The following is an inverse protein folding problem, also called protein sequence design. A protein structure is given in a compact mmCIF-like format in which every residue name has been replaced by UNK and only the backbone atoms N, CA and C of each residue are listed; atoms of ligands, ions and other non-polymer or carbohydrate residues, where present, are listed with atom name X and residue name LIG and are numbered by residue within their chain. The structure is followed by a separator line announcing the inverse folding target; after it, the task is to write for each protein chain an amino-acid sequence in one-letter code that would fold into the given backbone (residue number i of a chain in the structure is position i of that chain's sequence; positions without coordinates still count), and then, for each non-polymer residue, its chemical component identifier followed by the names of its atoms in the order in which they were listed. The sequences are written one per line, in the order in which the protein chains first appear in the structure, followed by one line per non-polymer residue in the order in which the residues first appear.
data_IF_201647176599
#
_entry.id   IF_201647176599
#
_cell.length_a   1.000
_cell.length_b   1.000
_cell.length_c   1.000
_cell.angle_alpha   90.00
_cell.angle_beta   90.00
_cell.angle_gamma   90.00
#
_symmetry.space_group_name_H-M   'P 1'
#
loop_
_entity.id
_entity.type
_entity.pdbx_description
1 polymer ?
#
# COMPACT_ATOMS: atom_id res chain seq x y z
N UNK A 1 12.15 -5.35 11.58
CA UNK A 1 10.88 -6.19 11.28
C UNK A 1 10.69 -6.55 9.80
N UNK A 2 10.78 -7.65 10.25
CA UNK A 2 10.20 -8.73 8.43
C UNK A 2 9.03 -9.46 8.80
N UNK A 3 8.03 -9.00 7.65
CA UNK A 3 6.61 -9.13 7.40
C UNK A 3 6.64 -10.46 6.58
N UNK A 4 7.72 -10.66 6.33
CA UNK A 4 7.17 -11.74 5.23
C UNK A 4 6.85 -11.44 3.94
N UNK A 5 6.32 -10.69 3.68
CA UNK A 5 5.74 -9.83 2.47
C UNK A 5 6.91 -10.18 1.08
N UNK A 6 7.98 -10.12 1.06
CA UNK A 6 8.81 -10.91 -0.24
C UNK A 6 8.95 -12.00 -0.58
N UNK A 7 8.54 -12.63 0.11
CA UNK A 7 8.39 -14.43 0.28
C UNK A 7 6.69 -14.67 -0.64
N UNK A 8 6.05 -13.94 -0.54
CA UNK A 8 4.54 -14.31 -1.14
C UNK A 8 4.74 -13.43 -2.40
N UNK A 9 5.49 -13.13 -3.15
CA UNK A 9 5.90 -12.35 -4.18
C UNK A 9 6.29 -13.30 -5.63
N UNK A 10 5.46 -13.78 -6.47
CA UNK A 10 6.24 -14.91 -7.82
C UNK A 10 6.40 -14.08 -8.67
N UNK A 11 7.47 -14.65 -9.39
CA UNK A 11 7.69 -14.12 -10.93
C UNK A 11 6.86 -13.58 -11.71
N UNK A 12 6.78 -12.19 -12.30
CA UNK A 12 5.76 -12.04 -12.93
C UNK A 12 4.73 -10.79 -11.99
N UNK A 13 4.61 -11.33 -10.84
CA UNK A 13 3.33 -10.16 -9.88
C UNK A 13 4.29 -8.89 -10.04
N UNK A 14 2.88 -7.74 -10.30
CA UNK A 14 2.39 -6.70 -9.86
C UNK A 14 2.28 -5.99 -8.88
N UNK A 15 3.40 -5.18 -7.87
CA UNK A 15 2.77 -4.79 -6.94
C UNK A 15 3.04 -3.10 -6.90
N UNK A 16 1.66 -2.89 -6.10
CA UNK A 16 1.40 -1.29 -6.47
C UNK A 16 1.92 -0.59 -5.16
N UNK A 17 2.74 0.37 -5.23
CA UNK A 17 3.05 0.91 -4.04
C UNK A 17 3.03 2.95 -4.27
N UNK A 18 3.00 3.50 -3.50
CA UNK A 18 2.83 5.03 -3.00
C UNK A 18 4.54 5.19 -3.56
N UNK A 19 4.48 7.07 -4.53
CA UNK A 19 5.94 6.94 -4.88
C UNK A 19 6.24 7.73 -4.11
N UNK A 20 7.70 7.14 -4.02
CA UNK A 20 8.94 6.88 -3.22
C UNK A 20 9.27 5.86 -1.87
N UNK A 21 8.01 5.09 -2.16
CA UNK A 21 8.56 3.76 -1.36
C UNK A 21 9.77 2.77 -1.68
N UNK A 22 10.93 2.55 -1.55
CA UNK A 22 11.73 2.30 -1.99
C UNK A 22 11.90 0.82 -2.34
N UNK A 23 11.49 -0.12 -2.86
CA UNK A 23 10.94 -1.28 -2.84
C UNK A 23 11.45 -2.17 -3.95
N UNK A 24 11.69 -1.25 -5.15
CA UNK A 24 11.79 -1.81 -6.68
C UNK A 24 12.87 -2.70 -6.20
N UNK A 25 14.06 -2.31 -6.11
CA UNK A 25 15.49 -2.78 -6.31
C UNK A 25 14.82 -4.71 -5.46
N UNK A 26 14.24 -4.89 -4.63
CA UNK A 26 13.48 -5.76 -4.00
C UNK A 26 12.80 -6.88 -5.13
N UNK A 27 11.46 -6.15 -5.32
CA UNK A 27 10.79 -6.78 -6.47
C UNK A 27 11.85 -7.34 -7.43
N UNK A 28 12.33 -6.54 -8.63
CA UNK A 28 12.96 -6.82 -9.41
C UNK A 28 14.26 -8.03 -9.30
N UNK A 29 14.55 -8.17 -8.07
CA UNK A 29 15.48 -9.41 -7.62
C UNK A 29 14.24 -10.59 -7.35
N UNK A 30 13.09 -10.68 -7.35
CA UNK A 30 12.11 -11.11 -7.24
C UNK A 30 11.46 -11.60 -9.18
N UNK A 31 12.02 -10.79 -9.83
CA UNK A 31 10.83 -11.00 -11.10
C UNK A 31 9.89 -10.10 -11.17
N UNK A 32 9.30 -9.79 -10.25
CA UNK A 32 8.51 -8.52 -9.76
C UNK A 32 8.36 -7.25 -10.57
N UNK A 33 7.25 -6.51 -10.34
CA UNK A 33 6.84 -5.30 -11.49
C UNK A 33 6.50 -4.27 -10.13
N UNK A 34 7.36 -3.17 -10.46
CA UNK A 34 6.33 -1.83 -9.31
C UNK A 34 5.60 -1.34 -9.77
N UNK A 35 4.49 -1.21 -9.65
CA UNK A 35 3.24 -0.32 -10.00
C UNK A 35 3.21 1.36 -8.90
N UNK A 36 3.49 2.20 -9.86
CA UNK A 36 3.07 3.81 -9.02
C UNK A 36 2.04 4.12 -9.71
N UNK A 37 0.95 4.15 -8.95
CA UNK A 37 -0.08 5.09 -9.09
C UNK A 37 0.02 6.07 -9.59
N UNK A 38 -0.61 6.68 -10.92
CA UNK A 38 -0.27 8.07 -11.33
C UNK A 38 -0.96 9.39 -10.48
N UNK A 39 -0.25 10.12 -10.46
CA UNK A 39 -0.64 11.53 -9.76
C UNK A 39 -1.99 12.06 -10.41
N UNK A 40 -2.65 12.31 -9.29
CA UNK A 40 -4.11 12.80 -10.23
C UNK A 40 -4.48 14.05 -10.43
N UNK A 41 -2.74 14.82 -10.68
CA UNK A 41 -3.28 16.46 -11.73
C UNK A 41 -2.63 15.77 -13.18
N UNK A 42 -3.33 16.04 -14.19
CA UNK A 42 -3.32 16.23 -15.52
C UNK A 42 -2.64 17.74 -16.10
N UNK A 43 -1.56 17.13 -17.10
CA UNK A 43 -1.42 18.11 -18.01
C UNK A 43 -0.76 17.36 -19.08
N UNK A 44 -2.24 17.67 -20.32
CA UNK A 44 -1.72 16.51 -21.44
C UNK A 44 -3.19 15.70 -21.73
N UNK A 45 -3.90 15.69 -22.76
CA UNK A 45 -4.62 15.02 -23.57
C UNK A 45 -4.13 13.54 -23.49
N UNK A 46 -4.35 12.32 -22.87
CA UNK A 46 -3.70 11.10 -22.77
C UNK A 46 -5.06 10.44 -23.92
N UNK A 47 -4.52 9.51 -24.59
CA UNK A 47 -5.18 8.87 -25.22
C UNK A 47 -5.87 7.67 -24.75
N UNK A 48 -7.02 7.09 -25.84
CA UNK A 48 -8.38 6.41 -25.07
C UNK A 48 -7.68 5.08 -24.36
N UNK A 49 -6.27 4.78 -25.06
CA UNK A 49 -5.71 3.45 -24.38
C UNK A 49 -4.61 4.17 -22.87
N UNK A 50 -4.37 5.07 -22.78
CA UNK A 50 -3.92 5.27 -21.80
C UNK A 50 -5.12 5.73 -20.28
N UNK A 51 -5.87 6.67 -20.99
CA UNK A 51 -7.11 6.56 -20.05
C UNK A 51 -7.53 5.15 -19.65
N UNK A 52 -7.35 3.93 -20.12
CA UNK A 52 -7.97 2.98 -19.33
C UNK A 52 -7.18 2.31 -18.42
N UNK A 53 -5.74 2.09 -19.34
CA UNK A 53 -4.59 1.98 -18.23
C UNK A 53 -4.79 2.29 -17.04
N UNK A 54 -5.11 3.39 -16.93
CA UNK A 54 -5.17 4.44 -15.54
C UNK A 54 -6.06 4.17 -14.68
N UNK A 55 -7.34 4.44 -15.46
CA UNK A 55 -8.64 3.73 -14.64
C UNK A 55 -8.09 2.67 -13.63
N UNK A 56 -7.86 1.57 -14.30
CA UNK A 56 -7.72 0.28 -13.76
C UNK A 56 -6.72 0.68 -12.44
N UNK A 57 -5.23 1.07 -12.55
CA UNK A 57 -4.60 1.54 -11.69
C UNK A 57 -5.35 2.28 -10.51
N UNK A 58 -5.76 2.84 -10.86
CA UNK A 58 -7.07 4.07 -9.98
C UNK A 58 -7.65 3.40 -9.38
N UNK A 59 -8.26 2.29 -9.65
CA UNK A 59 -9.71 1.85 -9.19
C UNK A 59 -9.22 0.61 -8.16
N UNK A 60 -7.76 0.33 -8.12
CA UNK A 60 -7.06 -0.96 -7.67
C UNK A 60 -6.68 -0.20 -6.58
N UNK A 61 -5.99 1.07 -6.86
CA UNK A 61 -5.20 2.26 -5.49
C UNK A 61 -6.38 2.29 -4.75
N UNK A 62 -7.79 2.79 -5.05
CA UNK A 62 -8.78 2.55 -4.08
C UNK A 62 -9.07 2.08 -2.81
N UNK A 63 -8.78 0.27 -3.00
CA UNK A 63 -8.19 -0.56 -1.99
C UNK A 63 -7.36 -0.19 -1.08
N UNK A 64 -6.01 -0.12 -1.32
CA UNK A 64 -5.20 0.54 -1.05
C UNK A 64 -5.59 1.57 0.05
N UNK A 65 -6.11 2.74 -0.69
CA UNK A 65 -6.17 4.07 0.38
C UNK A 65 -7.46 3.38 1.77
N UNK A 66 -8.59 2.24 1.38
CA UNK A 66 -9.22 1.89 2.18
C UNK A 66 -8.47 1.07 3.38
N UNK A 67 -7.68 0.63 3.31
CA UNK A 67 -7.04 -0.72 4.22
C UNK A 67 -6.20 0.70 4.91
N UNK A 68 -5.38 1.53 4.24
CA UNK A 68 -4.91 2.05 5.07
C UNK A 68 -5.83 2.88 6.15
N UNK A 69 -6.67 3.82 5.57
CA UNK A 69 -7.86 4.14 6.02
C UNK A 69 -8.53 3.79 7.64
N UNK A 70 -8.37 2.35 7.35
CA UNK A 70 -8.77 1.10 8.64
C UNK A 70 -7.78 1.34 9.62
N UNK A 71 -6.67 1.32 9.72
CA UNK A 71 -5.19 1.43 10.07
C UNK A 71 -4.74 2.90 10.61
N UNK A 72 -5.78 3.93 10.19
CA UNK A 72 -5.40 5.58 10.60
C UNK A 72 -6.78 5.60 11.65
N UNK A 73 -7.78 4.79 11.49
CA UNK A 73 -8.78 4.86 12.83
C UNK A 73 -8.68 4.89 14.06
N UNK A 74 -7.42 3.98 14.36
CA UNK A 74 -6.31 3.74 15.69
C UNK A 74 -5.83 5.41 15.54
N UNK A 75 -6.65 6.08 17.03
CA UNK A 75 -5.84 7.19 17.41
C UNK A 75 -4.55 7.03 17.99
N UNK A 76 -4.03 6.00 18.44
CA UNK A 76 -2.66 5.56 18.68
C UNK A 76 -1.94 5.67 17.97
N UNK A 77 -1.99 5.62 16.50
CA UNK A 77 -1.17 5.65 15.15
C UNK A 77 -1.52 6.96 14.73
N UNK A 78 -2.88 7.58 14.63
CA UNK A 78 -3.08 9.03 14.34
C UNK A 78 -2.14 10.15 14.90
N UNK A 79 -2.09 10.07 16.41
CA UNK A 79 -1.21 11.00 16.84
C UNK A 79 -0.15 10.92 17.16
N UNK A 80 0.75 11.79 17.68
CA UNK A 80 2.23 11.44 17.65
C UNK A 80 2.43 10.64 18.95
N UNK A 81 3.00 9.64 18.68
CA UNK A 81 3.09 8.42 19.79
C UNK A 81 4.40 8.84 20.90
N UNK A 82 4.04 9.13 22.11
CA UNK A 82 4.98 9.06 23.24
C UNK A 82 6.45 8.16 22.70
N UNK A 83 7.73 8.90 23.24
CA UNK A 83 9.13 8.49 22.91
C UNK A 83 8.77 6.81 24.08
N UNK A 84 7.87 7.23 25.07
CA UNK A 84 8.21 5.63 25.88
C UNK A 84 7.16 4.71 25.47
N UNK A 85 6.38 4.70 24.24
CA UNK A 85 5.56 3.66 23.46
C UNK A 85 6.89 3.67 22.08
N UNK A 86 8.21 3.73 21.65
CA UNK A 86 8.62 3.82 20.94
C UNK A 86 9.31 2.34 20.37
N UNK A 87 9.96 1.88 21.82
CA UNK A 87 9.99 0.26 21.52
C UNK A 87 8.53 -0.82 21.04
N UNK A 88 7.28 -0.16 21.32
CA UNK A 88 6.57 -0.94 21.27
C UNK A 88 5.60 -0.73 19.64
N UNK A 89 6.33 0.17 18.88
CA UNK A 89 5.87 0.49 17.83
C UNK A 89 5.43 -0.83 16.62
N UNK A 90 6.08 -1.59 16.37
CA UNK A 90 5.95 -2.54 15.92
C UNK A 90 4.70 -3.38 16.55
N UNK A 91 4.36 -3.75 17.51
CA UNK A 91 3.48 -4.72 17.89
C UNK A 91 2.29 -3.69 18.11
N UNK A 92 2.51 -2.19 18.24
CA UNK A 92 1.15 -1.47 18.54
C UNK A 92 0.68 -1.62 16.85
N UNK A 93 1.53 -1.50 15.86
CA UNK A 93 1.09 -1.70 14.12
C UNK A 93 0.59 -3.10 14.15
N UNK A 94 1.12 -4.24 14.46
CA UNK A 94 1.17 -4.98 14.54
C UNK A 94 -0.80 -5.48 14.56
N UNK A 95 -0.81 -4.95 15.86
CA UNK A 95 -1.91 -5.58 16.63
C UNK A 95 -3.05 -4.70 15.67
N UNK A 96 -2.86 -3.47 15.74
CA UNK A 96 -3.74 -2.52 14.61
C UNK A 96 -4.25 -3.28 13.36
N UNK A 97 -3.19 -3.41 12.90
CA UNK A 97 -3.40 -4.54 11.52
C UNK A 97 -4.23 -5.47 11.58
N UNK A 98 -3.79 -6.26 12.04
CA UNK A 98 -4.50 -7.51 12.13
C UNK A 98 -6.15 -7.14 12.81
N UNK A 99 -6.60 -6.50 13.82
CA UNK A 99 -7.50 -6.02 14.20
C UNK A 99 -8.41 -5.42 12.93
N UNK A 100 -7.88 -4.22 12.22
CA UNK A 100 -8.19 -4.30 10.69
C UNK A 100 -8.47 -5.63 9.59
N UNK A 101 -7.70 -6.46 9.71
CA UNK A 101 -7.84 -7.39 8.67
C UNK A 101 -9.01 -8.66 9.13
N UNK A 102 -10.05 -8.05 10.44
CA UNK A 102 -10.81 -9.04 10.78
C UNK A 102 -12.10 -8.37 10.81
N UNK A 103 -12.13 -7.02 9.90
CA UNK A 103 -13.20 -6.41 9.53
C UNK A 103 -13.61 -7.12 8.08
N UNK A 104 -14.95 -6.92 7.65
CA UNK A 104 -15.51 -7.27 6.23
C UNK A 104 -14.41 -6.71 4.87
N UNK A 105 -14.80 -7.98 4.12
CA UNK A 105 -13.57 -7.27 2.99
C UNK A 105 -13.48 -6.09 2.48
N UNK A 106 -12.26 -5.89 2.13
CA UNK A 106 -12.01 -4.09 1.36
C UNK A 106 -12.12 -4.28 -0.60
N UNK A 107 -12.70 -5.28 -0.71
CA UNK A 107 -13.63 -5.63 -2.11
C UNK A 107 -14.36 -6.07 -2.12
N UNK A 108 -15.57 -6.13 -2.67
CA UNK A 108 -16.74 -6.39 -3.43
C UNK A 108 -16.57 -7.92 -4.25
#
# INVERSE_FOLDING_TARGET
MDSGFLNLIDPTDEVMADRGFPIQSDLVMRQAKLIIPPPGQGSEQMTKENVLKTKAVANVRIHVERAIGRIKCFQILKNTLPITLVPLANEIFTICSAVSNLQPPLVK
#
